data_IF_992770653868
#
_entry.id   IF_992770653868
#
_cell.length_a   1.000
_cell.length_b   1.000
_cell.length_c   1.000
_cell.angle_alpha   90.00
_cell.angle_beta   90.00
_cell.angle_gamma   90.00
#
_symmetry.space_group_name_H-M   'P 1'
#
loop_
_entity.id
_entity.type
_entity.pdbx_description
1 polymer ?
#
# COMPACT_ATOMS: atom_id res chain seq x y z
N UNK A 1 -24.75 -11.38 -11.87
CA UNK A 1 -25.33 -10.64 -12.82
C UNK A 1 -25.33 -11.26 -14.30
N UNK A 2 -23.88 -10.35 -14.89
CA UNK A 2 -23.48 -10.30 -16.23
C UNK A 2 -23.13 -11.68 -16.48
N UNK A 3 -22.56 -11.96 -15.76
CA UNK A 3 -22.33 -14.07 -16.26
C UNK A 3 -23.43 -14.58 -16.16
N UNK A 4 -24.40 -14.57 -15.20
CA UNK A 4 -25.29 -15.48 -15.17
C UNK A 4 -26.73 -14.75 -16.13
N UNK A 5 -26.76 -13.60 -16.09
CA UNK A 5 -28.03 -13.13 -16.93
C UNK A 5 -27.87 -12.61 -18.22
N UNK A 6 -26.35 -12.25 -18.83
CA UNK A 6 -26.32 -11.71 -19.59
C UNK A 6 -25.07 -12.33 -20.67
N UNK A 7 -24.67 -13.53 -19.97
CA UNK A 7 -23.74 -14.21 -20.49
C UNK A 7 -22.51 -13.82 -20.55
N UNK A 8 -21.83 -12.74 -20.40
CA UNK A 8 -20.73 -12.33 -20.58
C UNK A 8 -19.51 -12.78 -19.78
N UNK A 9 -18.49 -13.11 -20.35
CA UNK A 9 -17.53 -13.58 -19.45
C UNK A 9 -16.73 -12.10 -19.31
N UNK A 10 -16.87 -11.95 -17.95
CA UNK A 10 -16.05 -10.38 -17.50
C UNK A 10 -14.85 -10.73 -16.58
N UNK A 11 -13.78 -10.48 -16.84
CA UNK A 11 -12.72 -10.24 -15.47
C UNK A 11 -13.31 -9.54 -14.43
N UNK A 12 -13.28 -10.10 -12.97
CA UNK A 12 -13.96 -9.57 -11.89
C UNK A 12 -12.69 -8.54 -11.36
N UNK A 13 -11.77 -8.58 -11.58
CA UNK A 13 -10.60 -7.67 -11.08
C UNK A 13 -10.63 -6.43 -12.03
N UNK A 14 -10.60 -5.61 -10.95
CA UNK A 14 -10.65 -3.70 -11.71
C UNK A 14 -9.08 -3.92 -12.13
N UNK A 15 -8.69 -3.52 -13.57
CA UNK A 15 -7.26 -3.31 -14.21
C UNK A 15 -7.22 -1.97 -14.73
N UNK A 16 -5.54 -1.43 -14.68
CA UNK A 16 -5.39 0.09 -15.27
C UNK A 16 -4.21 -0.59 -15.90
N UNK A 17 -4.53 -0.02 -17.26
CA UNK A 17 -3.39 -0.30 -18.09
C UNK A 17 -2.63 1.42 -18.13
N UNK A 18 -1.35 0.95 -18.22
CA UNK A 18 -0.69 2.46 -18.00
C UNK A 18 0.31 2.16 -19.24
N UNK A 19 0.88 3.45 -20.06
CA UNK A 19 1.69 3.47 -21.53
C UNK A 19 2.76 2.81 -20.59
N UNK A 20 3.39 1.80 -21.31
CA UNK A 20 5.11 1.39 -21.13
C UNK A 20 6.01 2.64 -21.11
N UNK A 21 5.73 3.32 -22.01
CA UNK A 21 6.49 4.82 -22.04
C UNK A 21 6.99 5.34 -20.23
N UNK A 22 5.82 5.84 -20.17
CA UNK A 22 5.39 6.33 -18.64
C UNK A 22 6.37 5.52 -17.36
N UNK A 23 6.05 4.39 -17.84
CA UNK A 23 6.49 3.46 -16.83
C UNK A 23 8.02 3.48 -16.33
N UNK A 24 9.10 3.43 -17.62
CA UNK A 24 10.38 3.75 -18.39
C UNK A 24 10.71 4.94 -17.53
N UNK A 25 10.00 5.76 -18.72
CA UNK A 25 10.29 7.26 -17.87
C UNK A 25 10.43 7.66 -16.04
N UNK A 26 9.53 6.59 -15.64
CA UNK A 26 9.60 6.89 -13.63
C UNK A 26 10.25 6.30 -13.41
N UNK A 27 10.67 4.79 -14.16
CA UNK A 27 11.92 3.78 -13.56
C UNK A 27 13.14 4.56 -13.81
N UNK A 28 13.84 5.98 -15.18
CA UNK A 28 14.75 6.31 -15.21
C UNK A 28 14.63 7.78 -14.75
N UNK A 29 13.76 8.40 -14.14
CA UNK A 29 13.71 9.37 -13.19
C UNK A 29 13.88 9.22 -11.38
N UNK A 30 13.49 7.82 -10.86
CA UNK A 30 13.69 7.41 -10.12
C UNK A 30 14.94 6.65 -9.74
N UNK A 31 15.93 5.99 -10.51
CA UNK A 31 17.08 5.59 -11.20
C UNK A 31 16.73 4.45 -10.22
N UNK A 32 15.31 3.47 -10.80
CA UNK A 32 15.19 2.12 -9.85
C UNK A 32 15.95 1.06 -10.55
N UNK A 33 16.58 0.43 -10.02
CA UNK A 33 17.14 -1.05 -10.22
C UNK A 33 16.47 -2.15 -9.78
N UNK A 34 17.36 -3.57 -10.60
CA UNK A 34 16.87 -4.78 -9.67
C UNK A 34 18.03 -4.63 -8.36
N UNK A 35 18.55 -4.56 -8.15
CA UNK A 35 19.70 -4.48 -6.86
C UNK A 35 18.75 -4.25 -5.37
N UNK A 36 17.78 -3.08 -5.27
CA UNK A 36 16.81 -2.40 -4.01
C UNK A 36 15.58 -3.36 -4.82
N UNK A 37 14.96 -3.23 -3.15
CA UNK A 37 13.13 -3.56 -3.34
C UNK A 37 12.19 -2.09 -3.44
N UNK A 38 12.06 -2.13 -4.11
CA UNK A 38 10.93 -0.64 -4.26
C UNK A 38 9.55 -0.73 -3.49
N UNK A 39 9.42 -0.46 -2.73
CA UNK A 39 8.09 -0.22 -1.49
C UNK A 39 7.24 0.82 -1.58
N UNK A 40 5.79 0.59 -2.19
CA UNK A 40 4.84 1.82 -1.65
C UNK A 40 4.38 1.45 -0.55
N UNK A 41 4.33 2.77 0.44
CA UNK A 41 3.56 2.86 1.47
C UNK A 41 2.60 3.88 1.65
N UNK A 42 1.05 2.78 1.20
CA UNK A 42 0.03 3.94 1.34
C UNK A 42 -0.65 4.45 2.69
N UNK A 43 -0.02 5.25 3.69
CA UNK A 43 0.16 6.03 5.06
C UNK A 43 -0.91 6.46 5.11
N UNK A 44 -1.95 7.25 3.64
CA UNK A 44 -2.79 8.10 3.52
C UNK A 44 -4.26 7.30 4.02
N UNK A 45 -5.34 8.28 4.20
CA UNK A 45 -6.73 7.48 4.46
C UNK A 45 -7.89 8.22 4.71
N UNK A 46 -9.06 7.83 4.31
CA UNK A 46 -10.08 9.03 4.42
C UNK A 46 -11.26 9.05 5.69
N UNK A 47 -10.71 8.37 6.28
CA UNK A 47 -11.44 7.91 7.31
C UNK A 47 -10.13 7.40 8.87
N UNK A 48 -10.25 8.37 9.75
CA UNK A 48 -9.36 8.64 10.90
C UNK A 48 -9.18 6.65 11.53
N UNK A 49 -10.19 6.29 11.88
CA UNK A 49 -10.11 4.70 12.07
C UNK A 49 -9.36 3.73 10.97
N UNK A 50 -9.29 4.32 9.77
CA UNK A 50 -8.61 3.47 8.48
C UNK A 50 -6.70 3.83 8.92
N UNK A 51 -6.60 5.13 9.54
CA UNK A 51 -5.35 5.25 9.37
C UNK A 51 -4.74 5.02 10.05
N UNK A 52 -3.73 3.86 9.89
CA UNK A 52 -2.55 3.44 11.07
C UNK A 52 -2.09 4.35 11.11
N UNK A 53 -1.37 4.19 12.00
CA UNK A 53 0.04 5.38 13.01
C UNK A 53 1.13 5.04 12.56
N UNK A 54 1.56 6.28 12.52
CA UNK A 54 3.13 6.04 12.14
C UNK A 54 3.88 5.14 12.49
N UNK A 55 4.23 5.15 13.63
CA UNK A 55 4.91 3.86 14.26
C UNK A 55 5.06 2.75 14.04
N UNK A 56 3.36 2.10 13.52
CA UNK A 56 3.32 1.00 12.67
C UNK A 56 4.04 0.90 11.82
N UNK A 57 4.12 1.73 10.77
CA UNK A 57 5.33 1.43 9.19
C UNK A 57 6.72 2.26 9.72
N UNK A 58 6.58 2.65 10.50
CA UNK A 58 8.53 2.96 11.04
C UNK A 58 8.92 1.84 11.24
N UNK A 59 8.02 0.90 12.77
CA UNK A 59 8.63 0.02 13.09
C UNK A 59 9.02 -1.07 12.08
N UNK A 60 7.80 -1.79 10.77
CA UNK A 60 8.00 -2.48 9.80
C UNK A 60 8.66 -1.89 8.59
N UNK A 61 8.83 -0.68 8.47
CA UNK A 61 10.47 -0.11 7.87
C UNK A 61 11.58 -0.01 8.23
N UNK A 62 11.80 -0.20 9.58
CA UNK A 62 13.00 -0.27 10.51
C UNK A 62 12.89 -1.85 10.14
N UNK A 63 12.37 -3.00 10.23
CA UNK A 63 13.07 -4.72 10.40
C UNK A 63 12.63 -5.15 8.99
N UNK A 64 12.49 -3.96 7.93
CA UNK A 64 13.04 -4.66 6.48
C UNK A 64 13.79 -4.33 6.13
N UNK A 65 14.43 -2.75 6.33
CA UNK A 65 15.72 -1.57 6.02
C UNK A 65 16.87 -2.78 6.38
N UNK A 66 16.52 -3.20 7.68
CA UNK A 66 17.73 -4.07 8.33
C UNK A 66 18.11 -5.30 7.61
N UNK A 67 17.47 -6.12 6.71
CA UNK A 67 17.42 -7.09 5.55
C UNK A 67 18.11 -7.17 4.76
N UNK A 68 17.15 -6.02 3.67
CA UNK A 68 17.11 -6.07 2.78
C UNK A 68 17.39 -4.16 2.31
N UNK A 69 17.70 -4.06 1.42
CA UNK A 69 18.03 -2.43 0.74
C UNK A 69 17.02 -2.30 -0.10
N UNK A 70 16.09 -1.20 0.67
CA UNK A 70 14.57 -0.84 0.50
C UNK A 70 14.90 0.62 0.00
N UNK A 71 13.45 0.94 -0.92
CA UNK A 71 13.48 2.63 -0.85
C UNK A 71 11.70 2.40 -0.54
N UNK A 72 11.27 3.38 -0.36
CA UNK A 72 9.71 3.58 0.06
C UNK A 72 9.42 4.90 -0.73
N UNK A 73 8.01 4.70 -1.33
CA UNK A 73 7.61 5.83 -1.76
C UNK A 73 6.23 6.28 -0.66
N UNK A 74 6.39 7.18 -0.36
CA UNK A 74 4.94 7.62 0.77
C UNK A 74 3.76 8.37 0.03
N UNK A 75 2.82 7.27 -0.03
CA UNK A 75 1.99 7.63 -0.52
C UNK A 75 0.56 8.23 0.63
N UNK A 76 0.22 9.61 0.05
CA UNK A 76 -0.91 10.35 1.30
C UNK A 76 -1.74 11.00 0.79
N UNK A 77 -2.72 11.28 1.45
CA UNK A 77 -3.57 12.79 0.54
C UNK A 77 -3.23 14.03 1.68
N UNK A 78 -3.34 14.92 1.36
CA UNK A 78 -3.20 16.04 1.54
C UNK A 78 -4.32 17.03 3.03
N UNK A 79 -4.82 16.07 3.48
CA UNK A 79 -5.31 16.61 5.13
C UNK A 79 -4.25 16.92 6.50
N UNK A 80 -4.36 17.65 7.12
CA UNK A 80 -3.34 17.96 8.24
C UNK A 80 -3.45 16.36 9.01
N UNK A 81 -4.31 15.60 9.23
CA UNK A 81 -4.14 14.36 9.86
C UNK A 81 -2.89 13.18 8.76
N UNK A 82 -3.35 13.33 7.80
CA UNK A 82 -2.60 12.18 6.78
C UNK A 82 -1.02 12.85 6.82
N UNK A 83 -0.96 14.01 6.52
CA UNK A 83 0.51 14.80 6.55
C UNK A 83 1.18 14.83 7.90
N UNK A 84 0.29 14.85 9.11
CA UNK A 84 1.09 14.37 10.47
C UNK A 84 1.83 13.39 10.41
N UNK A 85 0.81 11.89 9.82
CA UNK A 85 1.51 10.81 9.53
C UNK A 85 2.77 10.61 8.66
N UNK A 86 2.82 11.54 7.62
CA UNK A 86 3.65 11.33 6.59
C UNK A 86 4.94 12.28 7.40
N UNK A 87 5.09 13.08 7.99
CA UNK A 87 5.56 13.92 8.82
C UNK A 87 6.73 13.18 9.97
N UNK A 88 5.55 12.43 10.98
CA UNK A 88 6.30 11.67 11.33
C UNK A 88 7.31 10.88 11.16
N UNK A 89 7.25 10.20 9.82
CA UNK A 89 8.02 8.86 9.32
C UNK A 89 9.33 9.48 8.83
N UNK A 90 9.04 11.23 8.18
CA UNK A 90 9.81 11.86 7.49
C UNK A 90 11.11 12.22 8.56
N UNK A 91 10.67 12.70 9.80
CA UNK A 91 11.21 13.03 10.87
C UNK A 91 12.18 11.74 11.29
N UNK A 92 12.43 10.81 11.00
CA UNK A 92 13.59 9.31 11.62
C UNK A 92 14.64 9.34 10.45
N UNK A 93 15.06 9.01 10.92
CA UNK A 93 16.38 8.30 10.19
C UNK A 93 16.59 7.63 8.57
N UNK A 94 15.04 6.86 8.77
CA UNK A 94 14.69 6.27 7.28
C UNK A 94 14.21 7.08 6.22
N UNK A 95 14.24 8.55 6.39
CA UNK A 95 14.23 9.48 5.76
C UNK A 95 14.83 9.33 4.31
N UNK A 96 15.64 9.57 4.61
CA UNK A 96 16.97 8.89 3.55
C UNK A 96 16.91 7.80 2.66
N UNK A 97 15.70 7.27 3.13
CA UNK A 97 15.08 5.82 2.06
C UNK A 97 13.82 6.33 1.77
N UNK A 98 13.57 7.38 1.46
CA UNK A 98 12.22 8.46 1.27
C UNK A 98 11.94 8.83 0.16
N UNK A 99 10.75 8.68 -0.12
CA UNK A 99 10.64 9.71 -1.64
C UNK A 99 9.20 9.78 -0.97
N UNK A 100 8.72 10.86 -0.83
CA UNK A 100 7.40 11.99 -0.33
C UNK A 100 6.44 11.55 -2.62
N UNK A 101 5.15 11.63 -2.37
CA UNK A 101 4.87 11.72 -3.52
C UNK A 101 3.21 11.97 -3.51
N UNK A 102 3.06 12.71 -2.17
CA UNK A 102 2.24 13.91 -1.64
C UNK A 102 1.98 15.14 -2.68
N UNK A 103 3.03 15.65 -3.20
CA UNK A 103 2.88 16.63 -4.01
C UNK A 103 2.68 16.34 -5.72
N UNK A 104 2.36 14.82 -5.69
CA UNK A 104 1.97 14.02 -7.08
C UNK A 104 0.24 14.60 -7.09
N UNK A 105 0.04 14.10 -8.70
CA UNK A 105 -1.28 14.21 -9.12
C UNK A 105 -1.28 12.31 -9.06
N UNK A 106 -2.56 11.86 -8.93
CA UNK A 106 -2.75 10.13 -9.38
C UNK A 106 -1.80 9.66 -10.63
N UNK A 107 -2.18 10.84 -11.55
CA UNK A 107 -1.60 10.48 -13.27
C UNK A 107 -0.22 10.09 -12.56
N UNK A 108 0.54 10.83 -12.18
CA UNK A 108 2.13 11.06 -11.90
C UNK A 108 2.25 9.94 -11.04
N UNK A 109 1.51 9.28 -10.02
CA UNK A 109 1.79 8.59 -9.05
C UNK A 109 1.69 6.87 -9.53
N UNK A 110 0.45 6.95 -10.56
CA UNK A 110 0.29 5.72 -10.95
C UNK A 110 1.78 4.61 -12.06
N UNK A 111 2.60 5.51 -12.67
CA UNK A 111 4.01 5.10 -13.23
C UNK A 111 4.99 4.40 -11.54
N UNK A 112 4.23 4.84 -10.87
CA UNK A 112 5.77 4.88 -9.49
C UNK A 112 4.97 3.43 -9.32
N UNK A 113 3.93 3.44 -8.60
CA UNK A 113 3.17 2.13 -8.03
C UNK A 113 3.96 0.91 -8.70
N UNK A 114 3.56 1.02 -10.94
CA UNK A 114 3.76 0.01 -11.42
C UNK A 114 5.25 -0.32 -11.54
N UNK A 115 6.33 0.05 -10.89
CA UNK A 115 7.20 0.24 -10.93
C UNK A 115 7.93 -0.50 -9.58
N UNK A 116 7.17 -0.46 -8.47
CA UNK A 116 6.96 -0.78 -7.01
C UNK A 116 7.28 -2.34 -6.94
N UNK A 117 8.14 -3.19 -6.31
CA UNK A 117 7.71 -4.84 -6.36
C UNK A 117 6.43 -5.27 -5.51
N UNK A 118 6.29 -4.05 -4.21
CA UNK A 118 5.07 -4.35 -3.21
C UNK A 118 5.03 -3.15 -2.64
N UNK A 119 3.26 -2.85 -2.52
CA UNK A 119 2.01 -2.20 -1.74
C UNK A 119 2.01 -2.60 -0.48
N UNK A 120 2.25 -1.34 0.74
CA UNK A 120 1.32 -1.73 1.81
C UNK A 120 0.73 -0.62 2.58
N UNK A 121 -0.55 -0.48 2.19
CA UNK A 121 -1.34 0.38 2.21
C UNK A 121 -2.35 0.15 3.36
N UNK A 122 -3.19 1.13 3.87
CA UNK A 122 -4.19 1.86 4.44
C UNK A 122 -5.09 0.97 3.93
N UNK A 123 -6.53 1.06 4.02
CA UNK A 123 -7.86 0.52 3.43
C UNK A 123 -8.29 1.88 2.64
N UNK A 124 -7.40 2.13 1.40
CA UNK A 124 -7.82 3.42 0.53
C UNK A 124 -7.77 2.91 -0.66
N UNK A 125 -7.63 4.51 -1.92
CA UNK A 125 -7.89 4.26 -2.76
C UNK A 125 -5.99 3.95 -3.54
N UNK A 126 -5.01 3.79 -2.56
CA UNK A 126 -3.42 2.87 -3.00
C UNK A 126 -3.53 1.73 -3.04
N UNK A 127 -4.24 1.47 -1.95
CA UNK A 127 -4.49 -0.12 -2.00
C UNK A 127 -5.51 -1.04 -3.26
N UNK A 128 -6.19 0.14 -4.12
CA UNK A 128 -6.82 -0.68 -4.73
C UNK A 128 -6.15 -0.21 -5.91
N UNK A 129 -5.68 0.90 -6.19
CA UNK A 129 -4.94 1.20 -7.70
C UNK A 129 -3.75 0.34 -7.64
N UNK A 130 -3.06 -0.15 -6.52
CA UNK A 130 -1.80 -0.89 -6.97
C UNK A 130 -2.34 -2.48 -7.05
N UNK A 131 -3.32 -2.55 -6.27
CA UNK A 131 -3.95 -4.10 -6.83
C UNK A 131 -4.30 -4.07 -8.28
N UNK A 132 -5.24 -2.65 -8.98
CA UNK A 132 -5.46 -2.21 -10.53
C UNK A 132 -4.30 -2.98 -11.73
N UNK A 133 -3.16 -2.08 -10.67
CA UNK A 133 -2.16 -2.56 -11.25
C UNK A 133 -0.95 -3.82 -11.41
N UNK A 134 -2.05 -4.82 -10.83
CA UNK A 134 -0.96 -5.61 -10.75
C UNK A 134 -0.16 -5.59 -9.82
N UNK A 135 0.26 -4.96 -9.16
CA UNK A 135 0.98 -4.88 -7.51
C UNK A 135 0.55 -5.91 -6.40
N UNK A 136 1.33 -6.60 -5.96
CA UNK A 136 0.95 -7.26 -4.88
C UNK A 136 1.14 -6.14 -3.32
N UNK A 137 -0.40 -6.59 -3.08
CA UNK A 137 -0.49 -5.40 -1.87
C UNK A 137 -1.18 -5.89 -0.63
N UNK A 138 0.06 -5.88 0.73
CA UNK A 138 -0.63 -5.32 1.86
C UNK A 138 -1.73 -4.60 2.30
N UNK A 139 -2.66 -5.09 2.91
CA UNK A 139 -3.73 -3.85 3.06
C UNK A 139 -4.26 -3.90 4.40
N UNK A 140 -3.63 -2.92 5.01
CA UNK A 140 -4.18 -2.92 6.58
C UNK A 140 -5.66 -2.95 6.47
N UNK A 141 -6.37 -3.59 7.21
CA UNK A 141 -7.57 -3.66 7.67
C UNK A 141 -7.75 -3.65 8.90
N UNK A 142 -8.36 -2.24 9.32
CA UNK A 142 -8.30 -1.87 10.63
C UNK A 142 -9.44 -1.50 11.30
N UNK A 143 -11.02 -1.26 10.37
CA UNK A 143 -12.31 -0.56 10.68
C UNK A 143 -12.90 -0.87 9.59
N UNK A 144 -13.15 -1.87 8.50
CA UNK A 144 -13.85 -2.31 7.51
C UNK A 144 -13.96 -2.99 6.89
N UNK A 145 -14.93 -4.43 6.40
CA UNK A 145 -15.06 -5.52 5.97
C UNK A 145 -14.08 -5.94 5.07
N UNK A 146 -13.86 -7.06 5.51
CA UNK A 146 -12.23 -8.31 4.73
C UNK A 146 -13.07 -7.72 3.18
N UNK A 147 -13.86 -7.85 2.71
CA UNK A 147 -14.18 -7.93 1.42
C UNK A 147 -13.65 -6.84 0.37
N UNK A 148 -13.52 -5.65 0.65
CA UNK A 148 -12.87 -4.19 0.77
C UNK A 148 -11.30 -3.92 0.54
N UNK A 149 -10.66 -5.40 1.17
CA UNK A 149 -9.04 -5.62 0.95
C UNK A 149 -8.80 -7.00 0.66
N UNK A 150 -9.50 -7.83 -0.01
CA UNK A 150 -9.50 -9.36 -0.34
C UNK A 150 -10.07 -9.45 -1.53
N UNK A 151 -10.72 -8.21 -2.01
CA UNK A 151 -11.72 -9.14 -3.64
C UNK A 151 -10.54 -9.42 -4.79
N UNK A 152 -9.61 -8.98 -4.72
CA UNK A 152 -8.58 -9.11 -6.18
C UNK A 152 -7.80 -10.35 -5.21
N UNK A 153 -6.85 -11.31 -6.30
CA UNK A 153 -5.59 -12.17 -6.19
C UNK A 153 -4.43 -11.17 -5.85
N UNK A 154 -4.43 -9.86 -5.76
CA UNK A 154 -2.92 -9.03 -5.63
C UNK A 154 -2.86 -8.65 -4.14
N UNK A 155 -4.45 -8.70 -3.34
CA UNK A 155 -4.60 -8.27 -2.27
C UNK A 155 -4.70 -8.99 -1.31
N UNK A 156 -3.75 -8.70 0.14
CA UNK A 156 -3.34 -9.45 1.15
C UNK A 156 -4.25 -9.03 2.47
N UNK A 157 -5.12 -9.52 3.04
CA UNK A 157 -5.49 -8.10 4.06
C UNK A 157 -4.66 -8.35 5.88
N UNK A 158 -4.33 -8.02 6.08
CA UNK A 158 -3.90 -7.99 7.66
C UNK A 158 -4.58 -7.49 8.41
N UNK A 159 -5.30 -8.30 9.49
CA UNK A 159 -6.17 -7.36 10.67
C UNK A 159 -5.66 -7.60 11.99
N UNK A 160 -6.49 -6.37 12.80
CA UNK A 160 -5.95 -6.31 14.23
C UNK A 160 -5.79 -7.18 14.93
N UNK A 161 -4.74 -7.49 15.68
CA UNK A 161 -4.52 -8.72 16.86
C UNK A 161 -5.42 -8.72 17.83
N UNK A 162 -6.05 -10.35 18.07
CA UNK A 162 -7.23 -10.45 18.74
C UNK A 162 -8.54 -10.23 18.00
N UNK A 163 -8.36 -10.09 17.03
CA UNK A 163 -9.67 -10.19 15.91
C UNK A 163 -9.35 -11.44 15.04
N UNK A 164 -11.18 -11.74 15.25
CA UNK A 164 -10.99 -13.13 14.04
C UNK A 164 -11.83 -12.44 12.46
N UNK A 165 -12.10 -11.00 12.83
CA UNK A 165 -12.78 -10.71 11.59
C UNK A 165 -12.96 -8.89 11.69
N UNK A 166 -12.87 -8.12 10.80
CA UNK A 166 -13.11 -6.62 10.98
C UNK A 166 -14.35 -6.52 10.13
N UNK A 167 -15.01 -5.49 10.83
CA UNK A 167 -16.52 -4.58 10.54
C UNK A 167 -16.01 -3.07 10.48
N UNK A 168 -17.35 -2.25 10.20
CA UNK A 168 -17.12 -1.26 10.33
C UNK A 168 -17.54 -0.72 12.29
N UNK A 169 -16.91 -0.47 12.57
CA UNK A 169 -16.47 0.46 13.99
C UNK A 169 -15.77 -0.91 14.54
N UNK A 170 -14.82 -1.76 13.91
CA UNK A 170 -13.98 -1.96 14.68
C UNK A 170 -12.69 -1.49 15.46
N UNK A 171 -12.42 -0.24 15.26
CA UNK A 171 -11.44 0.92 15.64
C UNK A 171 -10.23 0.22 15.78
N UNK A 172 -9.84 -1.00 15.24
CA UNK A 172 -8.23 -1.95 15.54
C UNK A 172 -7.27 -1.28 14.82
N UNK A 173 -6.95 0.05 15.07
CA UNK A 173 -5.80 0.15 13.86
C UNK A 173 -4.42 0.32 14.75
N UNK A 174 -4.66 0.48 16.06
CA UNK A 174 -3.40 0.91 16.94
C UNK A 174 -2.69 -0.90 17.24
N UNK A 175 -3.86 -2.03 16.88
CA UNK A 175 -3.66 -3.31 16.44
C UNK A 175 -2.62 -3.66 15.69
N UNK A 176 -2.84 -3.10 14.68
CA UNK A 176 -2.24 -3.68 13.28
C UNK A 176 -0.66 -3.74 13.73
N UNK A 177 0.09 -4.88 13.61
CA UNK A 177 1.02 -5.33 14.23
C UNK A 177 1.93 -5.79 12.73
N UNK A 178 3.31 -4.27 13.33
CA UNK A 178 4.51 -4.41 12.40
C UNK A 178 5.10 -5.79 12.18
N UNK A 179 4.81 -6.56 12.81
CA UNK A 179 5.95 -7.91 12.64
C UNK A 179 5.08 -8.64 11.96
N UNK A 180 3.82 -9.01 11.89
CA UNK A 180 2.72 -9.92 10.79
C UNK A 180 2.64 -9.19 9.42
N UNK A 181 2.53 -7.49 9.45
CA UNK A 181 3.31 -7.25 8.43
C UNK A 181 4.76 -7.63 7.21
N UNK A 182 5.29 -7.55 8.16
CA UNK A 182 6.72 -8.50 7.64
C UNK A 182 6.72 -9.54 7.36
N UNK A 183 5.95 -10.33 8.62
CA UNK A 183 5.92 -11.80 8.42
C UNK A 183 5.54 -12.10 6.35
N UNK A 184 4.15 -11.56 6.41
CA UNK A 184 3.23 -11.17 5.27
C UNK A 184 4.31 -10.38 4.27
N UNK A 185 5.01 -9.82 4.27
CA UNK A 185 6.13 -9.38 2.93
C UNK A 185 6.72 -10.43 2.78
N UNK A 186 7.25 -11.37 4.04
CA UNK A 186 8.34 -12.39 3.63
C UNK A 186 7.23 -13.24 2.72
N UNK A 187 6.49 -13.67 3.07
CA UNK A 187 5.90 -14.41 2.37
C UNK A 187 5.36 -14.57 0.76
N UNK A 188 5.10 -12.83 0.39
CA UNK A 188 4.81 -12.47 -0.69
C UNK A 188 6.08 -12.20 -1.80
N UNK A 189 7.68 -12.08 -1.33
CA UNK A 189 8.48 -11.17 -2.00
C UNK A 189 9.50 -12.78 -2.22
N UNK A 190 9.80 -13.44 -1.41
CA UNK A 190 10.15 -15.18 -1.59
C UNK A 190 9.60 -15.86 -2.78
#
# INVERSE_FOLDING_TARGET
FLKTKLNLNVESNPQIKIDPKLVEMCRKKFEMNKKKIYILLGVGGSGPTKRIPAKTFIKFMKIVSKKYDCKFFLATGKSEDEQSILNEIKNTELNSKCVSLDNLSIYEILPIIKNCDISICNDSSFSHLSAALEIKTIVLMADTPLIYGNYSPKMFPIIPDGFKNVTHNTNGKEKINPDKIFQKYEEIIN
#
